data_IF_838285850287
#
_entry.id   IF_838285850287
#
_cell.length_a   1.000
_cell.length_b   1.000
_cell.length_c   1.000
_cell.angle_alpha   90.00
_cell.angle_beta   90.00
_cell.angle_gamma   90.00
#
_symmetry.space_group_name_H-M   'P 1'
#
loop_
_entity.id
_entity.type
_entity.pdbx_description
1 polymer ?
#
# COMPACT_ATOMS: atom_id res chain seq x y z
N UNK A 1 19.38 -15.37 -54.86
CA UNK A 1 20.04 -14.04 -54.69
C UNK A 1 18.94 -13.46 -53.36
N UNK A 2 18.14 -13.39 -53.36
CA UNK A 2 17.15 -12.19 -52.01
C UNK A 2 17.21 -13.44 -50.84
N UNK A 3 17.52 -14.78 -51.24
CA UNK A 3 17.08 -15.39 -49.91
C UNK A 3 18.61 -15.31 -49.15
N UNK A 4 19.80 -15.45 -50.12
CA UNK A 4 21.36 -15.05 -49.64
C UNK A 4 21.64 -13.70 -49.35
N UNK A 5 20.50 -12.67 -49.58
CA UNK A 5 20.81 -11.21 -48.90
C UNK A 5 20.02 -11.16 -47.56
N UNK A 6 19.27 -12.04 -47.63
CA UNK A 6 18.12 -12.04 -45.97
C UNK A 6 19.15 -12.76 -44.84
N UNK A 7 19.29 -14.50 -45.33
CA UNK A 7 20.86 -14.58 -43.99
C UNK A 7 21.67 -13.55 -44.51
N UNK A 8 22.79 -13.30 -44.78
CA UNK A 8 23.62 -12.43 -44.95
C UNK A 8 23.17 -10.76 -44.42
N UNK A 9 22.04 -10.73 -44.04
CA UNK A 9 21.44 -9.24 -43.48
C UNK A 9 21.01 -10.12 -41.58
N UNK A 10 20.76 -11.01 -41.48
CA UNK A 10 20.23 -11.34 -40.28
C UNK A 10 21.63 -12.23 -39.13
N UNK A 11 22.70 -12.61 -39.88
CA UNK A 11 23.96 -12.55 -39.74
C UNK A 11 24.42 -11.33 -39.08
N UNK A 12 24.82 -10.07 -40.03
CA UNK A 12 24.79 -8.95 -39.74
C UNK A 12 24.21 -8.34 -38.63
N UNK A 13 22.95 -8.44 -38.51
CA UNK A 13 22.12 -7.86 -37.33
C UNK A 13 22.51 -9.15 -35.77
N UNK A 14 22.78 -10.21 -35.76
CA UNK A 14 22.86 -11.10 -34.98
C UNK A 14 24.65 -10.54 -33.97
N UNK A 15 25.80 -10.16 -35.03
CA UNK A 15 26.74 -10.08 -34.73
C UNK A 15 27.27 -8.43 -33.91
N UNK A 16 25.79 -7.39 -34.39
CA UNK A 16 25.91 -6.15 -33.61
C UNK A 16 25.36 -5.75 -32.10
N UNK A 17 25.28 -7.22 -31.45
CA UNK A 17 24.52 -7.77 -30.37
C UNK A 17 25.67 -7.60 -29.30
N UNK A 18 27.16 -8.23 -29.67
CA UNK A 18 27.94 -8.15 -28.68
C UNK A 18 28.75 -7.30 -28.13
N UNK A 19 28.53 -6.33 -29.00
CA UNK A 19 29.71 -5.05 -28.57
C UNK A 19 29.01 -4.41 -27.20
N UNK A 20 27.85 -4.11 -26.66
CA UNK A 20 27.21 -3.27 -25.77
C UNK A 20 27.98 -3.98 -24.24
N UNK A 21 28.75 -4.76 -24.14
CA UNK A 21 29.36 -4.83 -23.02
C UNK A 21 30.81 -4.02 -22.45
N UNK A 22 31.16 -2.92 -23.07
CA UNK A 22 32.50 -2.05 -22.20
C UNK A 22 32.34 -1.51 -20.58
N UNK A 23 32.55 -2.83 -19.82
CA UNK A 23 32.40 -1.91 -18.44
C UNK A 23 33.76 -1.33 -18.52
N UNK A 24 33.36 0.02 -18.59
CA UNK A 24 34.61 0.58 -18.29
C UNK A 24 34.89 0.39 -16.17
N UNK A 25 36.24 0.17 -16.73
CA UNK A 25 37.04 -0.06 -15.30
C UNK A 25 37.07 2.07 -15.34
N UNK A 26 36.78 3.03 -14.10
CA UNK A 26 36.90 4.18 -14.12
C UNK A 26 38.14 3.67 -12.54
N UNK A 27 38.88 4.17 -12.75
CA UNK A 27 40.05 4.41 -12.13
C UNK A 27 39.74 5.18 -10.80
N UNK A 28 39.32 4.32 -9.63
CA UNK A 28 39.02 4.56 -8.37
C UNK A 28 40.53 5.75 -8.06
N UNK A 29 40.32 6.69 -7.84
CA UNK A 29 41.37 7.81 -7.14
C UNK A 29 40.79 7.33 -5.89
N UNK A 30 41.45 7.27 -4.87
CA UNK A 30 41.74 7.49 -3.82
C UNK A 30 41.08 8.76 -3.27
N UNK A 31 40.11 9.08 -2.94
CA UNK A 31 39.21 10.31 -2.79
C UNK A 31 39.25 9.79 -1.26
N UNK A 32 40.22 10.52 -0.44
CA UNK A 32 40.05 9.84 1.02
C UNK A 32 39.03 10.12 1.52
N UNK A 33 38.14 9.72 1.85
CA UNK A 33 36.90 10.23 2.76
C UNK A 33 37.11 10.45 4.03
N UNK A 34 36.79 11.62 4.73
CA UNK A 34 36.90 12.13 5.81
C UNK A 34 35.55 11.30 6.20
N UNK A 35 35.98 10.99 7.70
CA UNK A 35 34.45 9.89 8.51
C UNK A 35 33.58 11.25 8.40
N UNK A 36 32.70 11.14 7.58
CA UNK A 36 31.66 11.94 7.30
C UNK A 36 30.38 10.85 8.62
N UNK A 37 30.24 11.04 10.10
CA UNK A 37 29.79 10.28 11.25
C UNK A 37 28.51 9.71 10.54
N UNK A 38 28.90 8.40 10.76
CA UNK A 38 27.79 7.24 10.01
C UNK A 38 26.22 7.83 11.05
N UNK A 39 25.56 8.40 10.10
CA UNK A 39 24.34 8.83 10.66
C UNK A 39 23.49 7.21 10.60
N UNK A 40 23.54 6.68 11.70
CA UNK A 40 23.06 5.07 11.55
C UNK A 40 21.56 5.40 11.06
N UNK A 41 21.67 4.82 10.29
CA UNK A 41 19.84 4.74 9.03
C UNK A 41 19.50 3.33 9.92
N UNK A 42 18.60 3.92 10.69
CA UNK A 42 18.01 3.35 11.48
C UNK A 42 16.59 2.82 10.09
N UNK A 43 16.68 1.21 10.02
CA UNK A 43 15.61 0.39 9.42
C UNK A 43 14.52 0.97 9.99
N UNK A 44 13.35 1.19 8.86
CA UNK A 44 11.73 1.69 9.34
C UNK A 44 11.90 0.16 10.14
N UNK A 45 11.21 0.04 11.03
CA UNK A 45 9.84 -0.97 11.76
C UNK A 45 8.33 -0.28 11.73
N UNK A 46 7.59 -1.11 11.05
CA UNK A 46 6.36 -1.03 11.02
C UNK A 46 5.43 -1.15 12.56
N UNK A 47 5.13 0.19 12.80
CA UNK A 47 4.49 0.18 14.50
C UNK A 47 3.27 -1.09 14.43
N UNK A 48 2.73 -1.08 15.35
CA UNK A 48 1.52 -2.20 15.73
C UNK A 48 0.50 -1.58 14.83
N UNK A 49 0.12 -0.36 15.08
CA UNK A 49 -1.00 0.28 14.11
C UNK A 49 -1.04 0.25 12.59
N UNK A 50 0.44 0.65 12.57
CA UNK A 50 0.80 0.95 10.97
C UNK A 50 0.44 -0.69 10.05
N UNK A 51 0.98 -2.00 10.87
CA UNK A 51 0.43 -3.33 10.70
C UNK A 51 -1.22 -3.75 10.54
N UNK A 52 -1.96 -2.87 11.61
CA UNK A 52 -3.42 -3.40 11.94
C UNK A 52 -3.75 -2.75 10.35
N UNK A 53 -3.08 -1.32 10.36
CA UNK A 53 -3.72 -0.47 9.07
C UNK A 53 -3.77 -1.51 7.93
N UNK A 54 -2.77 -1.58 7.58
CA UNK A 54 -2.55 -2.73 6.38
C UNK A 54 -3.21 -3.89 6.53
N UNK A 55 -3.27 -4.78 7.47
CA UNK A 55 -4.68 -5.81 7.83
C UNK A 55 -6.11 -5.29 7.61
N UNK A 56 -6.19 -4.00 8.09
CA UNK A 56 -7.86 -3.88 8.05
C UNK A 56 -7.82 -3.10 6.61
N UNK A 57 -6.52 -2.72 5.76
CA UNK A 57 -6.84 -2.84 4.34
C UNK A 57 -7.27 -3.78 3.39
N UNK A 58 -6.27 -5.10 3.48
CA UNK A 58 -6.19 -6.49 3.03
C UNK A 58 -7.88 -6.83 3.22
N UNK A 59 -8.17 -6.57 4.49
CA UNK A 59 -9.56 -7.52 4.86
C UNK A 59 -10.58 -6.86 4.16
N UNK A 60 -10.66 -5.16 4.27
CA UNK A 60 -11.54 -4.46 2.91
C UNK A 60 -11.41 -4.52 1.72
N UNK A 61 -10.01 -4.92 1.55
CA UNK A 61 -9.99 -4.87 -0.25
C UNK A 61 -10.79 -6.81 -1.06
N UNK A 62 -11.05 -8.00 0.14
CA UNK A 62 -11.37 -8.56 0.04
C UNK A 62 -12.75 -8.38 0.08
N UNK A 63 -13.57 -7.70 1.58
CA UNK A 63 -14.85 -7.94 1.32
C UNK A 63 -15.40 -7.19 0.24
N UNK A 64 -14.65 -5.83 0.12
CA UNK A 64 -15.18 -5.57 -1.58
C UNK A 64 -15.52 -6.18 -2.56
N UNK A 65 -14.87 -7.34 -3.02
CA UNK A 65 -14.64 -7.71 -3.85
C UNK A 65 -15.99 -8.96 -3.65
N UNK A 66 -15.98 -9.20 -2.43
CA UNK A 66 -17.54 -9.90 -2.21
C UNK A 66 -18.74 -9.66 -2.24
N UNK A 67 -18.69 -7.76 -2.07
CA UNK A 67 -20.05 -7.55 -1.82
C UNK A 67 -20.17 -6.65 -3.67
N UNK A 68 -18.99 -6.80 -4.40
CA UNK A 68 -19.56 -6.58 -5.79
C UNK A 68 -19.87 -7.95 -6.68
N UNK A 69 -19.80 -9.21 -6.13
CA UNK A 69 -20.00 -10.42 -6.47
C UNK A 69 -21.56 -10.76 -6.10
N UNK A 70 -21.89 -10.14 -4.92
CA UNK A 70 -23.13 -10.61 -4.45
C UNK A 70 -22.85 -11.68 -3.51
N UNK A 71 -21.75 -12.12 -3.47
CA UNK A 71 -21.26 -12.92 -2.24
C UNK A 71 -21.62 -13.14 -0.89
N UNK A 72 -21.43 -13.98 -0.03
CA UNK A 72 -21.91 -13.52 1.52
C UNK A 72 -20.66 -12.87 2.44
N UNK A 73 -20.77 -11.70 2.92
CA UNK A 73 -20.38 -10.85 3.15
C UNK A 73 -19.54 -11.29 4.57
N UNK A 74 -19.97 -12.51 5.36
CA UNK A 74 -19.53 -12.94 6.58
C UNK A 74 -19.78 -11.96 8.11
N UNK A 75 -19.03 -12.34 8.94
CA UNK A 75 -19.19 -11.37 10.11
C UNK A 75 -17.97 -10.50 10.28
N UNK A 76 -18.44 -9.44 11.25
CA UNK A 76 -17.43 -8.30 11.46
C UNK A 76 -15.98 -8.93 11.62
N UNK A 77 -14.86 -8.63 11.72
CA UNK A 77 -13.67 -9.02 12.20
C UNK A 77 -13.35 -8.47 13.45
N UNK A 78 -12.95 -9.15 13.96
CA UNK A 78 -12.72 -8.37 15.64
C UNK A 78 -11.70 -7.88 16.19
N UNK A 79 -10.50 -8.28 14.88
CA UNK A 79 -9.11 -7.55 14.91
C UNK A 79 -9.52 -6.51 15.14
N UNK A 80 -10.94 -5.61 14.22
CA UNK A 80 -10.52 -4.01 13.76
C UNK A 80 -10.80 -3.46 15.38
N UNK A 81 -11.15 -4.52 16.02
CA UNK A 81 -11.06 -3.35 17.82
C UNK A 81 -10.09 -3.29 18.44
N UNK A 82 -8.55 -3.60 18.28
CA UNK A 82 -6.71 -3.48 17.94
C UNK A 82 -6.77 -2.20 17.85
N UNK A 83 -7.83 -1.37 17.24
CA UNK A 83 -7.30 0.23 16.72
C UNK A 83 -7.50 1.12 17.91
N UNK A 84 -8.36 0.62 18.84
CA UNK A 84 -7.98 1.06 20.17
C UNK A 84 -6.93 0.87 21.17
N UNK A 85 -6.44 -0.16 20.91
CA UNK A 85 -5.51 -0.27 21.65
C UNK A 85 -3.59 -0.33 21.23
N UNK A 86 -4.29 -0.42 19.87
CA UNK A 86 -2.19 -0.57 19.31
C UNK A 86 -1.49 0.23 18.93
N UNK A 87 0.10 0.07 19.58
CA UNK A 87 0.81 1.14 19.86
C UNK A 87 1.11 2.07 18.47
N UNK A 88 1.23 3.09 18.53
CA UNK A 88 1.42 4.22 17.60
C UNK A 88 2.75 4.02 17.09
N UNK A 89 3.12 4.63 15.83
CA UNK A 89 4.43 5.33 15.29
C UNK A 89 4.92 6.18 16.35
N UNK A 90 4.12 7.33 16.73
CA UNK A 90 4.32 8.29 17.41
C UNK A 90 3.04 8.72 18.68
N UNK A 91 3.19 8.56 20.11
CA UNK A 91 2.49 7.85 20.69
C UNK A 91 1.50 9.48 20.68
N UNK A 92 1.94 10.77 20.12
CA UNK A 92 1.06 11.74 20.58
C UNK A 92 -0.13 11.62 19.80
N UNK A 93 -0.20 10.68 18.21
CA UNK A 93 -1.30 10.61 17.48
C UNK A 93 -2.59 10.18 18.28
N UNK A 94 -2.13 9.29 19.29
CA UNK A 94 -2.97 8.99 20.06
C UNK A 94 -3.78 9.74 20.83
N UNK A 95 -4.91 10.51 20.54
CA UNK A 95 -5.10 11.65 20.66
C UNK A 95 -6.73 11.41 20.77
N UNK A 96 -7.56 12.68 21.04
CA UNK A 96 -9.14 12.61 21.48
C UNK A 96 -9.78 12.64 19.75
N UNK A 97 -8.80 13.32 18.98
CA UNK A 97 -9.34 13.00 17.69
C UNK A 97 -8.55 11.53 16.95
N UNK A 98 -8.14 10.98 17.10
CA UNK A 98 -8.13 9.59 16.69
C UNK A 98 -9.41 8.62 17.40
N UNK A 99 -9.32 9.06 18.48
CA UNK A 99 -10.28 8.28 19.29
C UNK A 99 -11.51 8.15 18.98
N UNK A 100 -11.92 9.47 18.16
CA UNK A 100 -13.32 9.24 17.41
C UNK A 100 -13.22 8.93 16.07
N UNK A 101 -12.22 9.19 15.33
CA UNK A 101 -12.51 8.73 14.31
C UNK A 101 -12.10 7.46 13.99
N UNK A 102 -11.52 6.37 14.96
CA UNK A 102 -11.65 4.75 15.14
C UNK A 102 -13.00 4.32 15.19
N UNK A 103 -13.46 5.08 16.64
CA UNK A 103 -14.61 4.71 16.88
C UNK A 103 -15.64 4.57 15.67
N UNK A 104 -15.66 5.91 15.08
CA UNK A 104 -16.53 6.13 13.96
C UNK A 104 -16.32 5.21 12.19
N UNK A 105 -15.56 4.78 12.25
CA UNK A 105 -14.76 3.43 11.34
C UNK A 105 -15.03 1.90 11.65
N UNK A 106 -14.98 2.06 12.74
CA UNK A 106 -15.66 0.84 13.40
C UNK A 106 -16.90 0.62 13.39
N UNK A 107 -17.97 1.57 13.81
CA UNK A 107 -19.51 1.60 13.86
C UNK A 107 -19.52 1.70 11.92
N UNK A 108 -18.78 2.30 11.53
CA UNK A 108 -19.23 2.19 9.91
C UNK A 108 -19.06 0.76 8.85
N UNK A 109 -17.95 0.38 9.38
CA UNK A 109 -17.45 -1.09 9.41
C UNK A 109 -18.72 -2.15 9.72
N UNK A 110 -19.27 -2.22 10.98
CA UNK A 110 -20.44 -3.03 11.66
C UNK A 110 -21.70 -2.85 10.92
N UNK A 111 -21.91 -1.80 10.14
CA UNK A 111 -23.02 -1.30 9.31
C UNK A 111 -23.26 -2.31 8.32
N UNK A 112 -21.98 -2.55 7.83
CA UNK A 112 -21.87 -3.56 6.46
C UNK A 112 -22.35 -4.90 6.97
N UNK A 113 -22.33 -5.13 8.24
CA UNK A 113 -22.82 -6.29 8.51
C UNK A 113 -24.02 -6.53 9.02
N UNK A 114 -24.33 -5.49 9.74
CA UNK A 114 -26.15 -5.48 10.84
C UNK A 114 -27.10 -4.90 9.50
N UNK A 115 -26.39 -4.16 8.28
CA UNK A 115 -27.44 -4.15 6.79
C UNK A 115 -26.88 -4.37 5.37
N UNK A 116 -26.95 -5.82 5.84
CA UNK A 116 -26.05 -6.10 4.28
C UNK A 116 -26.89 -6.04 3.02
N UNK A 117 -28.19 -5.61 3.35
CA UNK A 117 -28.86 -5.32 2.15
C UNK A 117 -28.08 -3.73 1.46
N UNK A 118 -27.52 -2.88 2.41
CA UNK A 118 -26.81 -1.61 1.64
C UNK A 118 -25.42 -1.73 2.10
N UNK A 119 -24.68 -3.23 1.90
CA UNK A 119 -23.64 -3.22 1.83
C UNK A 119 -22.81 -2.07 1.05
N UNK A 120 -22.63 -2.01 0.02
CA UNK A 120 -21.55 -1.06 -0.78
C UNK A 120 -21.99 -0.02 -0.57
N UNK A 121 -23.04 1.40 0.53
CA UNK A 121 -23.21 2.39 0.44
C UNK A 121 -22.07 2.08 2.38
N UNK A 122 -22.62 1.54 3.00
CA UNK A 122 -21.65 1.50 4.81
C UNK A 122 -20.39 1.22 4.45
N UNK A 123 -19.95 0.71 3.40
CA UNK A 123 -18.50 -0.06 2.89
C UNK A 123 -17.84 1.77 2.77
N UNK A 124 -18.65 1.82 1.60
CA UNK A 124 -18.37 3.52 1.16
C UNK A 124 -17.92 4.45 2.24
N UNK A 125 -18.67 4.07 3.56
CA UNK A 125 -19.22 5.12 4.52
C UNK A 125 -17.84 4.76 5.30
N UNK A 126 -17.14 3.25 5.66
CA UNK A 126 -16.22 3.08 5.75
C UNK A 126 -14.77 3.83 5.19
N UNK A 127 -14.83 3.32 4.17
CA UNK A 127 -13.99 4.15 3.59
C UNK A 127 -13.32 5.64 3.79
N UNK A 128 -14.76 6.57 3.46
CA UNK A 128 -14.71 7.87 3.94
C UNK A 128 -14.06 7.95 5.31
N UNK A 129 -14.60 7.19 6.15
CA UNK A 129 -13.80 7.31 7.71
C UNK A 129 -11.98 7.15 7.73
N UNK A 130 -12.02 6.08 6.99
CA UNK A 130 -10.90 6.18 6.45
C UNK A 130 -9.56 7.10 5.88
N UNK A 131 -10.14 8.06 5.13
CA UNK A 131 -9.74 9.18 4.29
C UNK A 131 -9.81 10.18 5.23
N UNK A 132 -10.98 10.43 5.93
CA UNK A 132 -11.00 11.30 7.23
C UNK A 132 -10.35 11.26 8.39
N UNK A 133 -10.02 10.47 8.89
CA UNK A 133 -8.44 10.21 9.33
C UNK A 133 -7.01 10.16 9.24
N UNK A 134 -6.91 9.58 7.54
CA UNK A 134 -5.63 9.89 7.21
C UNK A 134 -4.86 11.26 6.39
N UNK A 135 -6.28 12.08 6.34
CA UNK A 135 -6.51 13.34 5.98
C UNK A 135 -5.44 14.51 7.32
N UNK A 136 -5.66 13.95 8.23
CA UNK A 136 -5.53 14.76 9.10
C UNK A 136 -4.64 14.16 10.59
N UNK A 137 -4.26 13.16 10.58
CA UNK A 137 -3.49 12.84 11.49
C UNK A 137 -2.32 11.55 10.80
N UNK A 138 -2.37 10.50 10.07
CA UNK A 138 -1.08 9.72 9.06
C UNK A 138 -1.66 10.37 7.70
N UNK A 139 -0.33 10.94 7.00
CA UNK A 139 -0.51 11.08 5.43
C UNK A 139 -0.64 9.67 4.71
N UNK A 140 -0.88 8.83 5.51
CA UNK A 140 -0.95 7.24 5.09
C UNK A 140 -1.26 7.35 3.51
N UNK A 141 -1.24 6.18 2.57
CA UNK A 141 -1.54 6.19 1.04
C UNK A 141 -3.16 6.55 0.83
N UNK A 142 -3.31 7.73 1.23
CA UNK A 142 -4.81 8.09 0.68
C UNK A 142 -5.43 7.88 -1.31
N UNK A 143 -4.49 8.06 -1.87
CA UNK A 143 -4.93 7.83 -3.65
C UNK A 143 -5.11 6.51 -3.28
N UNK A 144 -4.64 5.04 -1.82
CA UNK A 144 -4.40 3.93 -2.51
C UNK A 144 -5.88 3.24 -1.64
N UNK A 145 -6.03 4.02 -0.59
CA UNK A 145 -7.44 3.80 0.11
C UNK A 145 -8.78 4.13 -0.78
N UNK A 146 -8.76 5.44 -1.89
CA UNK A 146 -9.56 5.60 -2.50
C UNK A 146 -9.77 4.68 -4.06
N UNK A 147 -9.07 3.58 -3.91
CA UNK A 147 -8.89 2.47 -4.83
C UNK A 147 -10.32 1.67 -4.35
N UNK A 148 -10.85 1.77 -2.88
CA UNK A 148 -11.58 0.85 -2.42
C UNK A 148 -12.81 1.20 -2.54
N UNK A 149 -13.14 2.69 -2.59
CA UNK A 149 -14.79 2.60 -3.46
C UNK A 149 -15.39 1.31 -4.49
N UNK A 150 -16.39 1.41 -3.85
CA UNK A 150 -17.79 0.54 -4.71
C UNK A 150 -18.35 1.63 -5.44
N UNK A 151 -18.35 1.61 -7.06
CA UNK A 151 -18.78 1.96 -8.14
C UNK A 151 -20.39 1.65 -7.68
N UNK A 152 -21.22 2.31 -7.45
CA UNK A 152 -22.95 2.12 -8.23
C UNK A 152 -23.24 2.00 -9.30
#
# INVERSE_FOLDING_TARGET
MKKVIVVILVLLFLALSVISCQKKEDKVAEEKCEPKTEKKLEMYQMSEMAALMEQMYVDNKRLKERIQKGDTIGQFPQHFMRIHEAVMTDESDNDAFFKEQASKFIKAQEMIYKDPKNAAAHFNTGVDACIQCHQQKCGGPIPRIKKLYIKE
#
